data_IF_747222186354
#
_entry.id   IF_747222186354
#
_cell.length_a   1.000
_cell.length_b   1.000
_cell.length_c   1.000
_cell.angle_alpha   90.00
_cell.angle_beta   90.00
_cell.angle_gamma   90.00
#
_symmetry.space_group_name_H-M   'P 1'
#
loop_
_entity.id
_entity.type
_entity.pdbx_description
1 polymer ?
#
# COMPACT_ATOMS: atom_id res chain seq x y z
N UNK A 1 18.94 12.74 -16.19
CA UNK A 1 19.99 12.71 -14.71
C UNK A 1 19.93 11.25 -14.49
N UNK A 2 21.21 11.05 -13.38
CA UNK A 2 20.99 10.04 -12.72
C UNK A 2 20.51 10.14 -11.65
N UNK A 3 19.94 9.53 -10.66
CA UNK A 3 19.66 9.53 -9.40
C UNK A 3 19.94 8.09 -8.33
N UNK A 4 20.45 8.28 -7.26
CA UNK A 4 20.60 6.89 -6.58
C UNK A 4 20.05 6.91 -5.33
N UNK A 5 18.86 5.64 -4.80
CA UNK A 5 18.40 5.56 -3.63
C UNK A 5 18.32 3.89 -3.51
N UNK A 6 17.87 3.87 -1.90
CA UNK A 6 18.50 2.34 -1.50
C UNK A 6 17.02 1.79 -2.06
N UNK A 7 15.83 2.50 -1.67
CA UNK A 7 14.52 1.62 -2.51
C UNK A 7 13.65 3.12 -3.32
N UNK A 8 13.27 2.34 -4.09
CA UNK A 8 12.60 2.64 -5.32
C UNK A 8 11.32 2.28 -5.19
N UNK A 9 9.93 3.56 -4.93
CA UNK A 9 8.95 2.84 -5.03
C UNK A 9 7.93 3.16 -6.09
N UNK A 10 7.56 2.86 -6.91
CA UNK A 10 7.04 3.25 -8.28
C UNK A 10 5.52 3.04 -7.61
N UNK A 11 4.50 4.24 -7.43
CA UNK A 11 3.36 4.28 -7.51
C UNK A 11 3.11 4.88 -5.60
N UNK A 12 1.66 5.81 -5.65
CA UNK A 12 1.69 6.10 -4.45
C UNK A 12 0.27 6.18 -3.43
N UNK A 13 0.01 5.08 -3.86
CA UNK A 13 -1.21 3.92 -3.76
C UNK A 13 -0.86 3.76 -1.61
N UNK A 14 -2.01 3.10 -1.09
CA UNK A 14 -1.84 2.59 0.15
C UNK A 14 -0.42 2.12 0.65
N UNK A 15 -0.01 0.49 -0.55
CA UNK A 15 0.93 -0.09 -0.67
C UNK A 15 2.15 0.23 -0.86
N UNK A 16 2.48 1.69 -1.80
CA UNK A 16 3.55 2.05 -1.93
C UNK A 16 4.60 3.25 -0.74
N UNK A 17 3.48 3.70 -0.19
CA UNK A 17 3.21 5.22 1.07
C UNK A 17 3.46 3.75 1.86
N UNK A 18 2.41 2.71 2.56
CA UNK A 18 2.85 1.92 3.54
C UNK A 18 4.37 0.94 3.50
N UNK A 19 4.66 0.77 2.26
CA UNK A 19 6.32 0.46 1.97
C UNK A 19 6.94 1.21 2.21
N UNK A 20 7.34 2.54 1.99
CA UNK A 20 8.10 3.83 2.16
C UNK A 20 8.40 4.41 3.33
N UNK A 21 6.97 4.12 4.35
CA UNK A 21 6.88 4.62 6.12
C UNK A 21 7.54 3.17 6.56
N UNK A 22 7.58 1.91 6.53
CA UNK A 22 8.00 1.09 6.78
C UNK A 22 9.67 0.65 6.72
N UNK A 23 10.01 1.18 5.84
CA UNK A 23 11.24 1.54 5.05
C UNK A 23 12.28 2.52 5.93
N UNK A 24 11.52 3.73 5.92
CA UNK A 24 12.05 4.90 6.78
C UNK A 24 12.15 4.18 8.23
N UNK A 25 10.64 4.10 8.67
CA UNK A 25 10.57 3.80 10.27
C UNK A 25 11.65 2.86 10.97
N UNK A 26 12.17 1.46 10.15
CA UNK A 26 13.42 0.95 10.13
C UNK A 26 14.81 0.98 9.84
N UNK A 27 14.96 2.37 9.38
CA UNK A 27 15.95 3.26 9.15
C UNK A 27 16.67 2.47 7.61
N UNK A 28 16.41 1.69 7.28
CA UNK A 28 16.76 0.86 6.37
C UNK A 28 17.89 1.99 5.14
N UNK A 29 17.06 2.79 4.96
CA UNK A 29 17.68 3.87 4.28
C UNK A 29 17.05 5.15 3.35
N UNK A 30 17.31 5.71 2.35
CA UNK A 30 16.28 6.89 1.64
C UNK A 30 15.56 6.10 0.61
N UNK A 31 14.37 6.60 0.37
CA UNK A 31 13.29 6.03 -0.13
C UNK A 31 13.08 7.08 -1.29
N UNK A 32 12.59 6.77 -2.97
CA UNK A 32 11.94 7.81 -3.47
C UNK A 32 10.75 6.45 -3.82
N UNK A 33 9.52 7.71 -3.97
CA UNK A 33 8.09 7.76 -4.57
C UNK A 33 8.33 8.08 -5.45
N UNK A 34 7.82 7.53 -7.02
CA UNK A 34 7.42 7.91 -8.11
C UNK A 34 6.19 7.63 -8.18
N UNK A 35 5.36 8.87 -8.53
CA UNK A 35 3.93 9.05 -8.78
C UNK A 35 3.18 9.58 -10.38
N UNK A 36 2.87 8.98 -11.07
CA UNK A 36 2.69 9.62 -12.57
C UNK A 36 2.03 11.53 -12.41
N UNK A 37 1.23 10.93 -11.50
CA UNK A 37 0.34 12.65 -11.00
C UNK A 37 0.68 12.76 -9.89
N UNK A 38 -0.20 13.23 -9.29
CA UNK A 38 0.01 14.17 -7.74
C UNK A 38 0.18 13.07 -6.85
N UNK A 39 0.59 13.03 -5.51
CA UNK A 39 0.60 11.66 -4.46
C UNK A 39 -0.69 11.64 -4.09
N UNK A 40 -1.89 11.97 -4.28
CA UNK A 40 -3.34 12.28 -4.07
C UNK A 40 -3.78 11.50 -4.95
N UNK A 41 -3.76 11.18 -6.25
CA UNK A 41 -4.18 10.59 -7.42
C UNK A 41 -3.88 9.08 -7.30
N UNK A 42 -4.64 8.40 -6.09
CA UNK A 42 -4.50 7.49 -6.02
C UNK A 42 -6.04 6.63 -6.10
N UNK A 43 -5.90 4.84 -6.42
CA UNK A 43 -6.64 4.04 -6.48
C UNK A 43 -7.56 4.23 -4.93
N UNK A 44 -6.66 4.09 -3.75
CA UNK A 44 -7.13 4.65 -2.66
C UNK A 44 -7.89 5.72 -1.98
N UNK A 45 -7.60 6.58 -2.85
CA UNK A 45 -8.29 7.79 -2.13
C UNK A 45 -9.98 7.72 -2.91
N UNK A 46 -9.95 6.85 -3.95
CA UNK A 46 -11.25 6.29 -4.26
C UNK A 46 -12.44 5.62 -4.11
N UNK A 47 -11.69 4.92 -2.99
CA UNK A 47 -11.90 3.62 -2.59
C UNK A 47 -13.15 4.06 -1.19
N UNK A 48 -14.31 3.75 -1.72
CA UNK A 48 -15.31 4.18 -1.04
C UNK A 48 -15.94 3.69 0.31
N UNK A 49 -15.98 2.09 0.24
CA UNK A 49 -15.84 1.05 0.89
C UNK A 49 -15.47 1.04 1.91
N UNK A 50 -15.47 0.41 3.81
CA UNK A 50 -14.81 0.44 4.77
C UNK A 50 -13.42 -0.65 4.28
N UNK A 51 -12.67 -0.67 5.22
CA UNK A 51 -11.78 -2.04 5.53
C UNK A 51 -12.15 -3.31 6.95
N UNK A 52 -11.98 -3.87 6.07
CA UNK A 52 -12.55 -5.46 6.86
C UNK A 52 -11.20 -5.96 8.17
N UNK A 53 -11.62 -5.94 8.90
CA UNK A 53 -10.56 -6.38 10.37
C UNK A 53 -11.28 -6.80 11.73
N UNK A 54 -10.71 -7.99 11.89
CA UNK A 54 -11.36 -8.59 13.34
C UNK A 54 -10.55 -8.03 14.63
N UNK A 55 -11.44 -6.59 14.91
CA UNK A 55 -10.52 -5.64 15.66
C UNK A 55 -11.29 -6.06 17.50
N UNK A 56 -12.45 -7.01 17.55
CA UNK A 56 -13.01 -7.64 18.63
C UNK A 56 -13.15 -8.84 18.41
N UNK A 57 -12.34 -9.53 19.55
CA UNK A 57 -12.06 -10.85 19.54
C UNK A 57 -13.13 -11.70 20.40
N UNK A 58 -13.80 -10.47 20.97
CA UNK A 58 -15.56 -11.41 21.63
C UNK A 58 -16.25 -11.03 20.88
N UNK A 59 -16.63 -10.89 19.94
CA UNK A 59 -17.63 -11.12 19.02
C UNK A 59 -17.21 -11.44 17.86
N UNK A 60 -15.93 -11.68 17.11
CA UNK A 60 -15.63 -11.86 15.97
C UNK A 60 -14.50 -12.61 15.95
N UNK A 61 -14.10 -13.91 15.15
CA UNK A 61 -12.72 -14.49 14.96
C UNK A 61 -12.15 -14.53 13.71
N UNK A 62 -11.09 -14.98 13.26
CA UNK A 62 -10.63 -14.91 11.80
C UNK A 62 -10.74 -16.35 11.11
N UNK A 63 -11.28 -17.50 11.74
CA UNK A 63 -12.00 -18.32 10.88
C UNK A 63 -13.42 -17.61 10.12
N UNK A 64 -14.17 -16.86 10.81
CA UNK A 64 -15.68 -17.11 10.56
C UNK A 64 -15.29 -15.65 9.58
N UNK A 65 -14.20 -14.32 9.76
CA UNK A 65 -13.83 -13.74 8.48
C UNK A 65 -13.23 -14.66 7.30
N UNK A 66 -11.97 -15.31 7.77
CA UNK A 66 -11.39 -16.60 6.65
C UNK A 66 -12.75 -17.01 5.57
N UNK A 67 -13.70 -17.71 6.48
CA UNK A 67 -14.91 -18.38 5.69
C UNK A 67 -15.79 -17.71 4.95
N UNK A 68 -16.26 -16.58 5.72
CA UNK A 68 -16.75 -15.27 4.75
C UNK A 68 -16.45 -14.73 3.14
N UNK A 69 -14.64 -14.59 3.37
CA UNK A 69 -13.64 -14.23 2.26
C UNK A 69 -13.75 -15.22 1.80
N UNK A 70 -13.58 -16.61 1.50
CA UNK A 70 -13.68 -17.92 0.85
C UNK A 70 -15.28 -17.94 0.12
N UNK A 71 -16.16 -17.64 0.61
CA UNK A 71 -17.76 -18.08 0.21
C UNK A 71 -17.90 -16.56 -0.80
N UNK A 72 -17.75 -15.65 -0.24
CA UNK A 72 -17.90 -14.67 -0.92
C UNK A 72 -17.11 -14.41 -2.67
N UNK A 73 -15.74 -14.94 -2.17
CA UNK A 73 -14.63 -15.17 -3.46
C UNK A 73 -15.07 -16.48 -4.47
N UNK A 74 -16.12 -17.24 -4.05
CA UNK A 74 -16.74 -18.30 -4.83
C UNK A 74 -15.75 -19.80 -4.51
N UNK A 75 -14.61 -19.73 -3.31
CA UNK A 75 -13.73 -20.64 -3.25
C UNK A 75 -12.59 -20.52 -4.40
N UNK A 76 -12.56 -19.46 -5.19
CA UNK A 76 -11.35 -19.35 -5.73
C UNK A 76 -9.92 -18.61 -5.41
N UNK A 77 -10.53 -17.92 -4.35
CA UNK A 77 -9.09 -17.77 -3.50
C UNK A 77 -8.02 -18.72 -2.78
N UNK A 78 -6.73 -18.52 -2.48
CA UNK A 78 -5.90 -19.65 -2.24
C UNK A 78 -6.05 -19.23 -0.36
N UNK A 79 -6.47 -20.07 -0.01
CA UNK A 79 -6.92 -19.92 1.51
C UNK A 79 -5.51 -19.61 2.22
N UNK A 80 -4.25 -19.97 2.30
CA UNK A 80 -3.17 -19.32 2.77
C UNK A 80 -3.10 -18.01 2.63
N UNK A 81 -2.99 -17.33 1.33
CA UNK A 81 -2.79 -16.43 1.04
C UNK A 81 -4.28 -15.51 1.78
N UNK A 82 -5.69 -15.77 2.30
CA UNK A 82 -6.92 -15.29 2.66
C UNK A 82 -6.56 -15.38 4.32
N UNK A 83 -6.15 -16.29 4.60
CA UNK A 83 -5.63 -16.82 6.26
C UNK A 83 -4.76 -15.55 6.98
N UNK A 84 -3.44 -15.04 5.61
CA UNK A 84 -2.23 -14.52 6.27
C UNK A 84 -2.96 -13.31 6.38
N UNK A 85 -3.46 -12.81 5.18
CA UNK A 85 -4.36 -11.22 5.13
C UNK A 85 -5.39 -10.89 6.51
N UNK A 86 -5.95 -12.04 6.65
CA UNK A 86 -7.14 -11.71 7.95
C UNK A 86 -6.27 -11.67 8.86
N UNK A 87 -5.50 -12.57 9.19
CA UNK A 87 -4.78 -12.78 10.52
C UNK A 87 -3.86 -11.35 10.79
N UNK A 88 -3.32 -10.71 9.42
CA UNK A 88 -2.33 -9.07 9.60
C UNK A 88 -3.02 -8.46 9.85
N UNK A 89 -4.81 -7.98 9.19
CA UNK A 89 -5.16 -6.85 9.05
C UNK A 89 -5.49 -6.33 10.45
N UNK A 90 -5.40 -6.94 12.01
CA UNK A 90 -5.38 -5.74 13.08
C UNK A 90 -4.41 -5.21 13.46
N UNK A 91 -3.38 -5.91 13.15
CA UNK A 91 -1.97 -5.07 13.09
C UNK A 91 -1.28 -3.97 11.86
N UNK A 92 -1.85 -3.91 10.65
CA UNK A 92 -2.16 -3.19 9.69
C UNK A 92 -2.88 -1.90 10.16
N UNK A 93 -4.39 -2.08 10.92
CA UNK A 93 -5.18 -1.09 11.05
C UNK A 93 -4.53 -0.01 12.38
N UNK A 94 -4.06 -0.96 13.20
CA UNK A 94 -3.18 -0.49 14.17
C UNK A 94 -2.09 0.32 13.53
N UNK A 95 -0.95 -0.05 12.85
CA UNK A 95 0.24 1.21 12.19
C UNK A 95 -0.86 2.46 10.98
N UNK A 96 -1.95 2.03 10.29
CA UNK A 96 -2.43 3.20 9.75
C UNK A 96 -2.83 3.99 10.72
N UNK A 97 -3.61 3.97 12.18
CA UNK A 97 -4.10 4.47 12.95
C UNK A 97 -3.00 5.70 13.48
N UNK A 98 -1.74 4.49 13.62
CA UNK A 98 -0.30 5.33 14.15
C UNK A 98 0.23 6.68 13.14
N UNK A 99 -0.05 5.96 12.02
CA UNK A 99 0.02 7.16 10.48
C UNK A 99 -0.43 8.36 10.59
N UNK A 100 -1.84 8.30 11.18
CA UNK A 100 -2.62 9.60 11.16
C UNK A 100 -4.04 9.04 11.21
N UNK A 101 -4.37 7.87 10.85
CA UNK A 101 -5.82 7.60 9.91
C UNK A 101 -6.79 7.45 10.78
N UNK A 102 -7.94 8.23 10.91
CA UNK A 102 -9.23 8.40 11.70
C UNK A 102 -10.17 7.37 11.12
N UNK A 103 -10.55 6.62 12.05
CA UNK A 103 -11.45 5.99 11.81
C UNK A 103 -12.62 6.46 12.90
N UNK A 104 -14.15 6.09 12.24
CA UNK A 104 -15.43 6.54 13.11
C UNK A 104 -15.17 5.51 14.44
N UNK A 105 -15.49 6.66 15.24
CA UNK A 105 -15.90 6.02 16.95
C UNK A 105 -16.98 6.15 17.63
N UNK A 106 -17.51 5.00 18.28
CA UNK A 106 -18.26 5.39 18.98
C UNK A 106 -18.52 6.53 20.37
N UNK A 107 -19.09 7.01 21.01
CA UNK A 107 -19.30 7.57 22.41
C UNK A 107 -18.33 6.83 23.13
N UNK A 108 -17.63 6.13 23.44
CA UNK A 108 -17.28 4.90 24.16
C UNK A 108 -15.83 4.84 23.74
N UNK A 109 -15.58 5.76 22.68
CA UNK A 109 -14.19 5.65 22.04
C UNK A 109 -13.45 4.15 21.04
N UNK A 110 -14.47 3.26 20.92
CA UNK A 110 -13.99 2.18 20.28
C UNK A 110 -14.65 2.42 18.87
N UNK A 111 -13.79 1.80 17.86
CA UNK A 111 -14.25 1.72 16.73
C UNK A 111 -16.18 1.66 16.51
N UNK A 112 -16.46 2.56 15.42
CA UNK A 112 -17.97 2.03 15.05
C UNK A 112 -17.66 1.41 13.94
N UNK A 113 -17.78 0.24 14.16
CA UNK A 113 -18.36 -1.23 12.79
C UNK A 113 -19.41 -1.31 11.97
N UNK A 114 -19.31 -1.67 10.80
CA UNK A 114 -20.33 -1.43 10.36
C UNK A 114 -20.38 -3.17 9.53
N UNK A 115 -21.45 -3.56 9.43
CA UNK A 115 -21.65 -4.91 8.11
C UNK A 115 -21.62 -4.56 6.84
N UNK A 116 -21.31 -5.21 6.12
CA UNK A 116 -21.65 -5.07 4.62
C UNK A 116 -21.57 -6.15 4.21
N UNK A 117 -22.17 -7.06 3.32
CA UNK A 117 -22.70 -7.76 2.28
C UNK A 117 -21.62 -8.47 2.29
N UNK A 118 -21.46 -10.03 2.15
CA UNK A 118 -20.71 -10.75 2.50
C UNK A 118 -20.16 -11.23 3.88
N UNK A 119 -20.31 -10.64 4.97
CA UNK A 119 -19.32 -10.87 6.19
C UNK A 119 -20.83 -10.96 7.20
N UNK A 120 -20.58 -12.09 7.91
CA UNK A 120 -21.32 -12.55 9.18
C UNK A 120 -21.23 -11.95 10.34
N UNK A 121 -20.02 -11.10 10.46
CA UNK A 121 -19.87 -9.83 11.79
C UNK A 121 -19.79 -8.54 11.30
N UNK A 122 -19.82 -7.65 12.70
CA UNK A 122 -19.56 -6.41 12.77
C UNK A 122 -18.33 -6.59 12.62
N UNK A 123 -17.02 -5.71 11.19
CA UNK A 123 -15.71 -5.80 11.37
C UNK A 123 -14.89 -5.01 10.54
N UNK A 124 -16.42 -4.22 9.65
CA UNK A 124 -16.03 -3.06 8.61
C UNK A 124 -15.25 -1.80 9.33
N UNK A 125 -13.91 -1.21 9.54
CA UNK A 125 -13.83 0.03 9.80
C UNK A 125 -14.15 1.26 9.12
N UNK A 126 -14.41 2.32 9.22
CA UNK A 126 -14.72 3.11 8.32
C UNK A 126 -14.39 4.72 8.58
N UNK A 127 -14.35 5.83 8.02
CA UNK A 127 -14.54 7.26 7.90
C UNK A 127 -15.92 7.07 6.89
N UNK A 128 -16.58 8.27 7.69
CA UNK A 128 -17.70 8.29 6.62
C UNK A 128 -18.10 7.86 5.23
N UNK A 129 -18.25 8.35 4.45
CA UNK A 129 -18.29 7.72 3.35
C UNK A 129 -17.10 7.30 2.36
N UNK A 130 -15.87 8.30 2.98
CA UNK A 130 -14.52 8.12 2.35
C UNK A 130 -13.19 7.89 2.72
N UNK A 131 -13.92 6.48 3.28
CA UNK A 131 -12.56 5.57 4.17
C UNK A 131 -11.37 5.64 3.10
N UNK A 132 -10.94 5.70 1.64
CA UNK A 132 -10.11 5.49 1.46
C UNK A 132 -9.18 7.17 1.11
N UNK A 133 -9.94 8.13 1.08
CA UNK A 133 -9.40 9.52 0.86
C UNK A 133 -9.05 9.87 2.10
N UNK A 134 -9.45 9.62 3.50
CA UNK A 134 -9.15 9.35 4.73
C UNK A 134 -7.46 8.80 4.65
N UNK A 135 -7.67 7.24 4.65
CA UNK A 135 -6.18 6.30 4.73
C UNK A 135 -5.20 7.17 3.46
N UNK A 136 -5.47 7.94 2.87
CA UNK A 136 -5.16 8.86 1.67
C UNK A 136 -3.89 9.61 1.85
N UNK A 137 -4.99 10.74 2.87
CA UNK A 137 -4.98 11.68 3.27
C UNK A 137 -3.76 11.69 4.41
N UNK A 138 -4.09 10.87 4.94
CA UNK A 138 -3.16 10.64 6.74
C UNK A 138 -1.92 9.98 6.25
N UNK A 139 -1.79 9.05 5.28
CA UNK A 139 -0.32 8.63 4.51
C UNK A 139 0.08 9.39 3.93
N UNK A 140 -0.28 10.04 2.96
CA UNK A 140 0.46 11.56 2.59
C UNK A 140 1.01 12.45 3.53
N UNK A 141 0.30 12.45 4.49
CA UNK A 141 1.08 13.91 6.04
C UNK A 141 2.09 13.10 6.16
N UNK A 142 1.84 11.51 6.88
CA UNK A 142 3.09 10.74 7.14
C UNK A 142 4.42 10.79 6.49
N UNK A 143 3.90 10.28 5.22
CA UNK A 143 5.41 10.40 3.81
C UNK A 143 5.75 11.89 3.79
N UNK A 144 4.95 12.87 3.79
CA UNK A 144 5.64 13.99 3.65
C UNK A 144 6.23 14.80 4.76
N UNK A 145 6.23 14.21 6.24
CA UNK A 145 6.74 14.40 7.02
C UNK A 145 8.19 13.75 7.24
N UNK A 146 8.38 13.47 6.49
CA UNK A 146 9.45 12.18 6.95
C UNK A 146 10.71 12.61 6.11
N UNK A 147 11.78 12.79 6.52
CA UNK A 147 13.10 13.41 5.70
C UNK A 147 13.66 12.59 5.03
N UNK A 148 13.31 10.83 5.06
CA UNK A 148 14.26 9.98 4.64
C UNK A 148 13.30 8.98 3.30
N UNK A 149 12.35 10.33 2.93
CA UNK A 149 10.81 9.90 1.67
C UNK A 149 10.94 11.12 0.79
N UNK A 150 11.50 10.64 -0.03
CA UNK A 150 11.45 11.35 -0.97
C UNK A 150 10.76 11.43 -2.00
N UNK A 151 9.58 12.43 -2.72
CA UNK A 151 8.72 12.35 -3.38
C UNK A 151 8.79 13.01 -4.77
N UNK A 152 8.40 12.08 -5.88
CA UNK A 152 8.61 12.90 -7.39
C UNK A 152 7.50 12.69 -8.05
N UNK A 153 6.21 13.73 -8.04
CA UNK A 153 5.00 13.93 -8.71
C UNK A 153 5.62 14.34 -10.14
N UNK A 154 4.57 14.09 -10.47
CA UNK A 154 4.51 13.99 -12.30
C UNK A 154 5.33 13.22 -13.21
N UNK A 155 5.71 11.98 -12.13
CA UNK A 155 7.05 11.27 -12.87
C UNK A 155 6.27 10.00 -13.33
N UNK A 156 6.70 9.74 -14.67
CA UNK A 156 6.05 8.57 -15.05
C UNK A 156 6.78 7.50 -15.62
N UNK A 157 7.20 6.33 -14.23
CA UNK A 157 7.54 5.17 -14.84
C UNK A 157 8.03 4.73 -16.00
N UNK A 158 8.81 4.63 -17.18
CA UNK A 158 8.74 4.44 -18.25
C UNK A 158 9.00 2.46 -18.35
N UNK A 159 10.35 2.34 -17.89
CA UNK A 159 10.80 0.66 -18.40
C UNK A 159 11.35 0.70 -16.74
N UNK A 160 11.52 -0.94 -16.19
CA UNK A 160 12.18 -1.19 -15.06
C UNK A 160 13.81 -1.42 -15.74
N UNK A 161 14.46 -1.12 -15.20
CA UNK A 161 15.80 -1.51 -15.46
C UNK A 161 16.05 -2.51 -14.97
N UNK A 162 16.51 -3.46 -16.05
CA UNK A 162 17.14 -4.98 -15.12
C UNK A 162 18.44 -5.33 -15.85
N UNK A 163 19.22 -6.48 -15.94
CA UNK A 163 20.17 -6.83 -16.99
C UNK A 163 20.37 -7.29 -17.99
N UNK A 164 18.89 -7.06 -19.00
CA UNK A 164 19.32 -6.61 -19.99
C UNK A 164 19.13 -5.47 -20.51
N UNK A 165 19.17 -4.48 -19.94
CA UNK A 165 19.92 -3.05 -20.53
C UNK A 165 21.07 -2.78 -20.52
N UNK A 166 21.78 -3.84 -19.96
CA UNK A 166 23.30 -4.19 -19.57
C UNK A 166 23.57 -5.53 -20.81
N UNK A 167 22.88 -5.85 -21.57
CA UNK A 167 23.11 -6.65 -22.65
C UNK A 167 22.78 -8.10 -22.64
N UNK A 168 22.53 -8.89 -21.36
CA UNK A 168 22.36 -9.97 -21.05
C UNK A 168 21.30 -10.23 -21.24
N UNK A 169 21.09 -11.64 -21.96
CA UNK A 169 19.87 -12.19 -22.97
C UNK A 169 18.94 -12.34 -21.63
N UNK A 170 17.68 -11.85 -21.67
CA UNK A 170 16.63 -12.34 -20.44
C UNK A 170 15.44 -12.92 -21.41
N UNK A 171 15.16 -14.39 -20.94
CA UNK A 171 13.75 -14.96 -21.44
C UNK A 171 13.06 -15.54 -20.10
N UNK A 172 12.29 -16.23 -20.56
CA UNK A 172 10.91 -16.58 -19.24
C UNK A 172 12.02 -17.54 -18.33
N UNK A 173 12.82 -18.77 -18.98
CA UNK A 173 14.15 -19.35 -18.41
C UNK A 173 14.84 -18.89 -17.24
N UNK A 174 15.64 -17.56 -17.76
CA UNK A 174 16.34 -16.67 -16.85
C UNK A 174 16.09 -17.30 -15.33
N UNK A 175 16.51 -17.66 -14.45
CA UNK A 175 16.63 -18.19 -12.61
C UNK A 175 16.44 -16.84 -12.06
N UNK A 176 17.00 -15.92 -12.32
CA UNK A 176 17.16 -15.14 -11.33
C UNK A 176 17.15 -13.39 -12.37
N UNK A 177 16.08 -12.33 -12.57
CA UNK A 177 15.95 -11.36 -12.76
C UNK A 177 16.17 -10.27 -12.25
N UNK A 178 17.28 -9.68 -12.24
CA UNK A 178 17.46 -7.94 -11.11
C UNK A 178 17.56 -7.02 -11.33
N UNK A 179 16.52 -6.73 -10.85
CA UNK A 179 15.99 -4.63 -11.11
C UNK A 179 17.23 -4.18 -10.70
N UNK A 180 17.74 -3.31 -11.55
CA UNK A 180 18.38 -1.93 -10.84
C UNK A 180 17.63 -0.53 -10.37
N UNK A 181 16.67 -0.34 -10.74
CA UNK A 181 15.99 0.91 -10.81
C UNK A 181 14.62 0.58 -12.13
N UNK A 182 14.37 1.95 -12.24
CA UNK A 182 13.81 2.23 -13.69
C UNK A 182 13.96 3.43 -14.57
N UNK A 183 13.60 3.78 -15.87
CA UNK A 183 13.64 5.13 -16.77
C UNK A 183 12.33 5.68 -16.47
N UNK A 184 12.86 7.09 -16.10
CA UNK A 184 11.60 7.71 -15.71
C UNK A 184 11.18 8.92 -16.75
N UNK A 185 10.35 9.57 -16.68
CA UNK A 185 10.02 10.64 -17.66
C UNK A 185 9.56 11.64 -16.82
N UNK A 186 10.25 13.02 -16.55
CA UNK A 186 10.24 14.04 -15.97
C UNK A 186 9.63 14.75 -16.32
N UNK A 187 9.15 15.81 -15.52
CA UNK A 187 7.96 17.04 -15.98
C UNK A 187 8.47 18.28 -16.98
N UNK A 188 10.02 17.85 -17.47
CA UNK A 188 10.34 18.45 -18.54
C UNK A 188 10.85 17.81 -19.81
N UNK A 189 9.73 16.63 -19.74
CA UNK A 189 9.89 15.37 -21.09
C UNK A 189 11.37 15.06 -21.40
N UNK A 190 11.99 14.59 -20.06
CA UNK A 190 13.29 14.05 -20.52
C UNK A 190 13.10 12.46 -19.96
N UNK A 191 13.80 11.63 -19.95
CA UNK A 191 13.98 10.77 -19.95
C UNK A 191 15.48 10.47 -18.76
N UNK A 192 15.07 10.39 -17.06
CA UNK A 192 15.46 10.29 -16.09
C UNK A 192 16.49 9.03 -15.51
N UNK A 193 16.80 8.45 -14.66
CA UNK A 193 17.63 7.01 -14.73
C UNK A 193 17.46 7.28 -13.20
N UNK A 194 16.38 6.13 -12.39
CA UNK A 194 16.40 6.15 -10.82
C UNK A 194 16.75 4.95 -10.38
N UNK A 195 18.31 4.63 -10.12
CA UNK A 195 18.65 3.65 -9.60
C UNK A 195 18.45 3.19 -8.12
N UNK A 196 18.38 1.61 -7.91
CA UNK A 196 18.20 1.53 -6.46
C UNK A 196 19.19 -0.19 -6.10
N UNK A 197 19.11 -0.18 -4.85
CA UNK A 197 19.71 -1.16 -4.69
C UNK A 197 18.55 -2.44 -4.48
#
# INVERSE_FOLDING_TARGET
MTYKYDFLVIGAGIAGMSYALKVAQAKKGKVCIICKTTLDEANTRFAQGGVASVTNLEKDDFEKHINDTMIAGDYISDPAAVRQVVTKAPEQIRQLVEWGTQFDKQANGQFDLHREGGHSEFRILHHADDTGAEIQRALMAAVRANPDIDVKENHFAVEIITQHHLGARVTRRTPFIYCYGAYVLNTENRVDTYLSK
#
